data_IF_361103799301
#
_entry.id   IF_361103799301
#
_cell.length_a   1.000
_cell.length_b   1.000
_cell.length_c   1.000
_cell.angle_alpha   90.00
_cell.angle_beta   90.00
_cell.angle_gamma   90.00
#
_symmetry.space_group_name_H-M   'P 1'
#
loop_
_entity.id
_entity.type
_entity.pdbx_description
1 polymer ?
#
# COMPACT_ATOMS: atom_id res chain seq x y z
N UNK A 1 -64.61 -17.75 57.43
CA UNK A 1 -64.59 -17.32 56.26
C UNK A 1 -63.25 -16.53 55.93
N UNK A 2 -62.68 -17.04 55.08
CA UNK A 2 -61.38 -16.80 54.77
C UNK A 2 -60.93 -14.82 54.68
N UNK A 3 -59.90 -14.38 55.09
CA UNK A 3 -59.69 -13.24 54.70
C UNK A 3 -57.83 -13.53 53.92
N UNK A 4 -57.86 -12.67 52.58
CA UNK A 4 -56.98 -12.74 51.74
C UNK A 4 -56.17 -11.78 52.48
N UNK A 5 -54.74 -12.58 52.72
CA UNK A 5 -53.07 -12.12 52.80
C UNK A 5 -53.01 -11.04 51.15
N UNK A 6 -53.72 -9.68 51.28
CA UNK A 6 -52.81 -9.17 50.32
C UNK A 6 -52.12 -7.83 50.91
N UNK A 7 -50.99 -7.77 50.70
CA UNK A 7 -49.61 -7.05 50.50
C UNK A 7 -48.41 -7.42 50.58
N UNK A 8 -47.79 -8.73 49.82
CA UNK A 8 -46.39 -9.18 50.02
C UNK A 8 -45.94 -9.67 48.25
N UNK A 9 -45.92 -8.27 47.57
CA UNK A 9 -45.95 -8.38 45.82
C UNK A 9 -45.27 -7.32 45.44
N UNK A 10 -44.92 -6.46 46.09
CA UNK A 10 -44.14 -5.15 45.89
C UNK A 10 -42.75 -4.94 46.55
N UNK A 11 -41.80 -6.10 46.58
CA UNK A 11 -40.76 -6.43 46.77
C UNK A 11 -39.68 -7.03 46.32
N UNK A 12 -40.40 -7.92 45.34
CA UNK A 12 -39.91 -9.10 44.56
C UNK A 12 -39.40 -8.83 42.86
N UNK A 13 -38.96 -7.45 42.50
CA UNK A 13 -39.42 -6.83 41.45
C UNK A 13 -38.25 -5.93 40.90
N UNK A 14 -37.12 -6.01 41.99
CA UNK A 14 -36.19 -5.22 41.72
C UNK A 14 -34.62 -5.35 42.06
N UNK A 15 -34.76 -6.91 41.80
CA UNK A 15 -33.09 -7.33 42.05
C UNK A 15 -32.96 -8.79 41.15
N UNK A 16 -33.27 -8.73 39.94
CA UNK A 16 -32.61 -9.70 38.80
C UNK A 16 -32.63 -8.86 37.37
N UNK A 17 -32.20 -7.56 37.64
CA UNK A 17 -31.94 -6.67 36.35
C UNK A 17 -30.55 -7.20 36.47
N UNK A 18 -29.85 -8.70 36.54
CA UNK A 18 -28.71 -8.94 36.20
C UNK A 18 -28.31 -8.45 34.91
N UNK A 19 -27.84 -7.22 34.79
CA UNK A 19 -27.51 -7.03 33.22
C UNK A 19 -25.90 -7.73 32.60
N UNK A 20 -26.87 -8.52 32.18
CA UNK A 20 -25.69 -9.38 31.28
C UNK A 20 -25.57 -8.47 30.47
N UNK A 21 -24.57 -7.29 30.67
CA UNK A 21 -23.38 -6.82 29.42
C UNK A 21 -22.97 -8.58 28.60
N UNK A 22 -23.55 -8.42 28.24
CA UNK A 22 -22.56 -9.37 26.60
C UNK A 22 -21.79 -8.56 26.57
N UNK A 23 -20.42 -9.05 26.92
CA UNK A 23 -19.01 -8.34 26.66
C UNK A 23 -19.20 -8.61 25.33
N UNK A 24 -20.04 -7.04 24.61
CA UNK A 24 -19.01 -7.54 22.88
C UNK A 24 -18.10 -7.56 23.13
N UNK A 25 -17.62 -8.48 22.76
CA UNK A 25 -16.14 -8.41 22.28
C UNK A 25 -16.47 -8.19 20.72
N UNK A 26 -16.02 -7.13 20.71
CA UNK A 26 -16.24 -6.82 19.15
C UNK A 26 -15.04 -7.67 18.07
N UNK A 27 -16.12 -8.49 17.61
CA UNK A 27 -15.96 -9.20 16.75
C UNK A 27 -15.22 -8.60 15.68
N UNK A 28 -13.80 -8.51 15.59
CA UNK A 28 -12.90 -7.84 15.26
C UNK A 28 -12.97 -8.62 13.46
N UNK A 29 -13.70 -8.17 12.55
CA UNK A 29 -14.31 -8.45 11.40
C UNK A 29 -12.90 -8.97 10.50
N UNK A 30 -12.42 -10.15 11.16
CA UNK A 30 -10.80 -10.29 10.23
C UNK A 30 -11.55 -10.86 9.24
N UNK A 31 -10.42 -9.92 8.17
CA UNK A 31 -10.66 -9.78 6.76
C UNK A 31 -9.62 -10.92 6.19
N UNK A 32 -9.52 -11.83 4.75
CA UNK A 32 -9.22 -12.64 4.52
C UNK A 32 -8.21 -12.62 3.62
N UNK A 33 -7.31 -13.32 3.57
CA UNK A 33 -6.35 -12.62 2.00
C UNK A 33 -6.90 -12.41 1.04
N UNK A 34 -8.39 -12.84 0.23
CA UNK A 34 -9.19 -12.14 -0.41
C UNK A 34 -8.90 -10.66 -0.62
N UNK A 35 -8.84 -10.06 0.32
CA UNK A 35 -8.76 -8.12 0.14
C UNK A 35 -7.65 -7.78 -0.58
N UNK A 36 -6.26 -8.54 -0.39
CA UNK A 36 -5.34 -8.58 -0.97
C UNK A 36 -5.76 -9.14 -2.83
N UNK A 37 -6.34 -9.59 -2.56
CA UNK A 37 -6.65 -10.60 -4.02
C UNK A 37 -7.02 -9.19 -5.04
N UNK A 38 -8.16 -9.13 -4.49
CA UNK A 38 -9.37 -8.51 -4.85
C UNK A 38 -8.43 -6.78 -5.14
N UNK A 39 -8.08 -6.44 -4.38
CA UNK A 39 -7.85 -4.77 -4.81
C UNK A 39 -5.96 -4.82 -4.86
N UNK A 40 -5.26 -5.69 -5.33
CA UNK A 40 -4.55 -5.90 -6.27
C UNK A 40 -4.55 -6.13 -7.79
N UNK A 41 -5.72 -6.31 -7.83
CA UNK A 41 -5.67 -7.19 -9.35
C UNK A 41 -5.73 -6.36 -9.90
N UNK A 42 -6.53 -5.15 -9.56
CA UNK A 42 -6.01 -3.62 -11.19
C UNK A 42 -4.95 -2.83 -11.11
N UNK A 43 -3.72 -3.66 -10.44
CA UNK A 43 -2.47 -2.65 -10.34
C UNK A 43 -1.48 -3.78 -10.70
N UNK A 44 -1.63 -5.02 -10.62
CA UNK A 44 -1.13 -5.90 -11.56
C UNK A 44 -1.27 -7.44 -11.70
N UNK A 45 -0.59 -8.50 -11.88
CA UNK A 45 -0.54 -9.52 -11.54
C UNK A 45 -0.67 -10.98 -10.49
N UNK A 46 -1.59 -11.89 -10.67
CA UNK A 46 -1.59 -12.80 -9.47
C UNK A 46 -1.13 -13.74 -10.19
N UNK A 47 0.16 -14.34 -9.53
CA UNK A 47 1.11 -15.82 -10.23
C UNK A 47 0.86 -16.43 -9.08
N UNK A 48 0.84 -17.96 -9.89
CA UNK A 48 0.75 -19.13 -9.36
C UNK A 48 2.80 -19.01 -9.00
N UNK A 49 2.90 -19.22 -7.88
CA UNK A 49 4.21 -19.32 -7.59
C UNK A 49 4.61 -20.74 -7.22
N UNK A 50 5.79 -21.49 -8.02
CA UNK A 50 5.67 -22.85 -7.11
C UNK A 50 6.63 -23.03 -5.34
N UNK A 51 6.94 -21.73 -5.26
CA UNK A 51 7.59 -22.39 -3.71
C UNK A 51 6.98 -21.18 -2.53
N UNK A 52 5.90 -20.08 -3.55
CA UNK A 52 5.21 -19.80 -2.39
C UNK A 52 3.83 -19.40 -2.56
N UNK A 53 3.28 -20.50 -3.83
CA UNK A 53 1.90 -19.86 -4.06
C UNK A 53 1.60 -18.66 -4.42
N UNK A 54 0.60 -18.24 -4.47
CA UNK A 54 -0.02 -17.01 -5.05
C UNK A 54 0.86 -15.89 -4.96
N UNK A 55 1.66 -14.98 -5.59
CA UNK A 55 2.37 -14.33 -5.52
C UNK A 55 1.86 -12.83 -6.91
N UNK A 56 2.01 -11.85 -5.85
CA UNK A 56 1.43 -10.70 -6.83
C UNK A 56 2.95 -9.72 -7.28
N UNK A 57 2.78 -9.47 -8.78
CA UNK A 57 3.72 -9.27 -9.53
C UNK A 57 2.92 -7.46 -9.86
N UNK A 58 3.69 -6.68 -9.27
CA UNK A 58 3.08 -4.99 -9.70
C UNK A 58 3.72 -4.77 -11.34
N UNK A 59 2.38 -3.64 -11.62
CA UNK A 59 2.36 -2.93 -13.34
C UNK A 59 3.35 -1.55 -12.89
N UNK A 60 4.25 -1.72 -11.99
CA UNK A 60 5.01 -0.63 -11.58
C UNK A 60 6.01 0.28 -11.92
N UNK A 61 5.96 -0.77 -13.30
CA UNK A 61 7.55 0.17 -14.41
C UNK A 61 8.33 -0.91 -13.96
N UNK A 62 9.76 -0.61 -15.24
CA UNK A 62 10.82 -1.53 -15.52
C UNK A 62 11.74 -0.94 -13.94
N UNK A 63 11.61 0.07 -13.19
CA UNK A 63 12.42 0.55 -12.17
C UNK A 63 11.99 0.71 -11.45
N UNK A 64 10.71 -0.37 -11.21
CA UNK A 64 9.91 -0.30 -9.76
C UNK A 64 10.89 -1.07 -9.13
N UNK A 65 11.21 -0.35 -7.48
CA UNK A 65 11.99 -1.03 -6.62
C UNK A 65 11.17 -1.14 -5.39
N UNK A 66 10.66 -1.90 -4.45
CA UNK A 66 10.11 -1.74 -3.10
C UNK A 66 11.13 -0.77 -1.96
N UNK A 67 10.42 -0.35 -1.54
CA UNK A 67 10.90 0.57 -0.16
C UNK A 67 11.92 1.36 -1.02
N UNK A 68 11.81 2.04 -2.44
CA UNK A 68 12.27 3.39 -3.35
C UNK A 68 12.08 4.06 -3.93
N UNK A 69 11.16 3.24 -4.63
CA UNK A 69 10.25 4.26 -6.27
C UNK A 69 8.81 4.85 -5.13
N UNK A 70 8.22 5.55 -5.53
CA UNK A 70 7.03 6.84 -5.44
C UNK A 70 6.64 5.96 -3.33
N UNK A 71 7.65 6.97 -2.67
CA UNK A 71 7.30 7.11 -1.40
C UNK A 71 8.39 7.33 -1.00
N UNK A 72 8.35 7.45 0.64
CA UNK A 72 9.63 8.07 1.59
C UNK A 72 9.43 6.90 2.82
N UNK A 73 10.57 7.70 3.72
CA UNK A 73 10.63 7.21 5.35
C UNK A 73 9.86 8.25 5.59
N UNK A 74 8.73 7.97 6.95
CA UNK A 74 8.19 8.90 8.03
C UNK A 74 8.51 8.17 9.08
N UNK A 75 8.86 8.65 10.29
CA UNK A 75 9.31 8.05 11.68
C UNK A 75 7.68 8.17 11.83
N UNK A 76 7.30 7.20 12.93
CA UNK A 76 5.54 6.94 13.42
C UNK A 76 6.32 6.14 14.86
N UNK A 77 4.79 6.57 15.66
CA UNK A 77 4.93 5.79 17.00
C UNK A 77 5.46 4.36 16.83
N UNK A 78 5.43 3.50 15.65
CA UNK A 78 5.64 2.41 14.92
C UNK A 78 7.61 1.99 14.36
N UNK A 79 7.89 3.73 14.72
CA UNK A 79 9.55 3.29 14.03
C UNK A 79 9.24 4.25 12.73
N UNK A 80 10.48 3.79 11.97
CA UNK A 80 10.30 3.93 10.43
C UNK A 80 9.66 2.83 9.46
N UNK A 81 8.24 4.40 9.32
CA UNK A 81 7.01 3.73 8.54
C UNK A 81 7.61 3.96 6.92
N UNK A 82 7.73 3.00 5.93
CA UNK A 82 7.32 3.74 4.42
C UNK A 82 5.85 4.08 4.41
N UNK A 83 5.50 5.12 3.28
CA UNK A 83 5.02 5.98 3.13
C UNK A 83 4.66 5.75 1.89
N UNK A 84 4.36 5.01 0.59
CA UNK A 84 4.13 4.70 -0.26
C UNK A 84 3.21 5.52 -1.29
N UNK A 85 3.37 6.25 -2.37
CA UNK A 85 2.49 7.12 -3.10
C UNK A 85 1.36 6.46 -4.28
N UNK A 86 1.64 4.87 -4.56
CA UNK A 86 1.22 3.67 -5.10
C UNK A 86 -0.12 3.68 -3.99
N UNK A 87 -1.54 3.89 -4.54
CA UNK A 87 -2.70 3.31 -4.10
C UNK A 87 -2.54 2.35 -3.16
N UNK A 88 -2.17 1.32 -4.34
CA UNK A 88 -1.98 0.00 -3.67
C UNK A 88 -0.82 -0.41 -2.68
N UNK A 89 0.12 0.50 -2.04
CA UNK A 89 0.80 0.68 -1.02
C UNK A 89 0.66 0.69 0.07
N UNK A 90 -0.75 0.54 0.63
CA UNK A 90 -0.95 -0.01 1.98
C UNK A 90 -0.74 -1.51 2.26
N UNK A 91 -1.11 -2.46 1.46
CA UNK A 91 -1.18 -3.47 1.85
C UNK A 91 0.38 -4.39 1.27
N UNK A 92 0.99 -4.24 -0.19
CA UNK A 92 2.77 -4.68 -0.19
C UNK A 92 3.61 -4.58 0.44
N UNK A 93 3.51 -3.07 1.04
CA UNK A 93 4.74 -2.77 1.98
C UNK A 93 4.47 -2.71 3.44
N UNK A 94 3.44 -3.93 3.92
CA UNK A 94 3.02 -3.77 5.26
C UNK A 94 2.64 -5.03 5.91
N UNK A 95 2.25 -6.07 4.64
CA UNK A 95 1.66 -7.01 4.80
C UNK A 95 2.29 -8.01 4.60
N UNK A 96 3.37 -8.46 4.16
CA UNK A 96 4.33 -9.14 3.13
C UNK A 96 5.60 -9.34 3.14
N UNK A 97 6.37 -10.06 2.09
CA UNK A 97 7.11 -9.83 1.95
C UNK A 97 7.79 -9.31 0.55
N UNK A 98 9.09 -8.73 -0.33
CA UNK A 98 9.24 -8.45 -1.30
C UNK A 98 10.30 -9.60 -1.62
N UNK A 99 10.39 -10.13 -3.11
CA UNK A 99 11.64 -11.23 -3.03
C UNK A 99 11.79 -10.46 -4.82
N UNK A 100 12.75 -11.00 -5.15
CA UNK A 100 13.31 -10.65 -6.60
C UNK A 100 13.41 -11.62 -7.94
N UNK A 101 13.06 -11.85 -8.79
CA UNK A 101 13.11 -13.28 -9.88
C UNK A 101 13.91 -12.60 -10.67
N UNK A 102 14.92 -12.80 -11.08
CA UNK A 102 15.97 -12.35 -12.42
C UNK A 102 15.11 -11.95 -13.54
N UNK A 103 14.18 -13.32 -14.15
CA UNK A 103 13.53 -12.39 -14.81
C UNK A 103 11.90 -11.90 -14.90
N UNK A 104 11.61 -12.29 -14.01
CA UNK A 104 10.04 -11.76 -13.79
C UNK A 104 9.96 -10.22 -13.15
N UNK A 105 11.22 -10.40 -12.17
CA UNK A 105 11.59 -8.75 -11.24
C UNK A 105 11.22 -8.69 -10.00
N UNK A 106 10.93 -7.80 -9.29
CA UNK A 106 10.06 -7.89 -8.22
C UNK A 106 8.95 -8.58 -8.04
N UNK A 107 8.16 -9.32 -6.76
CA UNK A 107 7.13 -9.46 -6.49
C UNK A 107 7.20 -10.08 -5.17
N UNK A 108 5.45 -9.72 -4.76
CA UNK A 108 5.10 -9.88 -3.42
C UNK A 108 4.58 -11.13 -2.80
N UNK A 109 5.20 -11.57 -1.57
CA UNK A 109 4.30 -12.70 -1.20
C UNK A 109 3.64 -12.11 0.18
N UNK A 110 2.12 -12.49 -0.06
CA UNK A 110 1.39 -12.27 0.97
C UNK A 110 1.71 -12.99 2.53
N UNK A 111 1.42 -11.78 3.18
CA UNK A 111 1.26 -12.25 5.16
C UNK A 111 0.24 -11.71 5.85
N UNK A 112 0.22 -11.93 6.72
CA UNK A 112 -1.25 -11.49 7.92
C UNK A 112 -0.78 -10.36 8.80
N UNK A 113 0.44 -10.59 8.80
CA UNK A 113 1.33 -9.35 9.91
C UNK A 113 1.50 -8.30 9.50
N UNK A 114 0.66 -7.10 9.70
CA UNK A 114 1.37 -5.30 9.86
C UNK A 114 2.45 -5.18 10.07
N UNK A 115 3.48 -4.70 9.51
CA UNK A 115 4.64 -3.81 10.27
C UNK A 115 5.03 -2.18 9.19
N UNK A 116 5.52 -1.72 10.22
CA UNK A 116 5.83 -0.37 9.37
C UNK A 116 6.36 -0.38 8.54
N UNK A 117 7.58 -1.44 7.97
CA UNK A 117 8.31 -1.94 6.57
C UNK A 117 8.65 -3.09 7.67
N UNK A 118 9.06 -4.42 6.42
CA UNK A 118 9.60 -5.33 6.06
C UNK A 118 10.81 -5.23 5.33
N UNK A 119 11.80 -4.90 6.05
CA UNK A 119 12.91 -4.04 6.03
C UNK A 119 14.06 -4.66 6.73
N UNK A 120 15.69 -4.63 6.48
CA UNK A 120 16.58 -4.84 7.06
C UNK A 120 17.23 -3.75 6.85
N UNK A 121 17.89 -3.15 8.06
CA UNK A 121 18.42 -2.04 8.28
C UNK A 121 19.77 -1.92 8.43
N UNK A 122 20.54 -1.39 7.83
CA UNK A 122 22.31 -1.47 8.00
C UNK A 122 22.46 0.25 8.40
N UNK A 123 23.50 0.45 9.11
CA UNK A 123 24.35 2.29 9.01
C UNK A 123 25.82 1.67 8.81
N UNK A 124 26.30 2.87 8.10
CA UNK A 124 27.98 3.04 8.03
C UNK A 124 28.34 4.52 8.19
N UNK A 125 29.40 4.72 8.58
CA UNK A 125 29.62 6.30 8.83
C UNK A 125 29.03 7.13 7.95
N UNK A 126 28.11 7.71 8.15
CA UNK A 126 27.23 8.64 7.74
C UNK A 126 26.52 8.06 6.54
N UNK A 127 26.00 7.23 6.80
CA UNK A 127 25.18 6.73 5.69
C UNK A 127 23.79 5.75 6.75
N UNK A 128 22.53 5.90 6.42
CA UNK A 128 21.77 4.81 6.41
C UNK A 128 21.23 3.85 5.13
N UNK A 129 21.23 2.45 5.37
CA UNK A 129 20.43 1.79 4.41
C UNK A 129 20.17 0.53 4.37
N UNK A 130 18.78 0.59 3.66
CA UNK A 130 18.07 -0.19 3.86
C UNK A 130 17.76 -1.70 2.68
N UNK A 131 17.04 -3.00 2.32
CA UNK A 131 16.59 -3.88 2.10
C UNK A 131 15.46 -4.48 2.04
N UNK A 132 14.06 -4.91 1.15
CA UNK A 132 13.79 -5.52 1.73
C UNK A 132 13.74 -7.31 2.12
N UNK A 133 13.21 -7.26 3.53
CA UNK A 133 13.18 -8.82 3.68
C UNK A 133 12.51 -9.90 2.94
N UNK A 134 13.90 -10.87 3.03
CA UNK A 134 12.82 -12.00 1.99
C UNK A 134 12.05 -12.86 2.47
N UNK A 135 10.68 -13.47 1.70
CA UNK A 135 9.96 -14.07 2.12
C UNK A 135 10.18 -15.56 3.06
N UNK A 136 10.09 -16.32 4.52
CA UNK A 136 10.33 -17.30 5.23
C UNK A 136 11.10 -16.25 6.48
N UNK A 137 12.05 -15.52 6.25
CA UNK A 137 12.53 -14.65 7.28
C UNK A 137 12.48 -14.17 8.32
N UNK A 138 13.19 -14.54 9.23
CA UNK A 138 12.58 -13.66 10.89
C UNK A 138 13.29 -13.05 11.33
N UNK A 139 13.17 -11.69 11.88
CA UNK A 139 13.98 -10.73 12.48
C UNK A 139 14.87 -10.79 13.21
N UNK A 140 15.00 -12.46 13.85
CA UNK A 140 16.05 -13.07 14.82
C UNK A 140 17.20 -13.45 13.58
N UNK A 141 16.81 -13.64 12.81
CA UNK A 141 17.66 -14.26 11.52
C UNK A 141 18.41 -13.12 10.75
N UNK A 142 18.16 -12.17 10.68
CA UNK A 142 18.23 -10.63 9.41
C UNK A 142 19.35 -10.17 10.48
N UNK A 143 19.58 -10.61 12.24
CA UNK A 143 20.61 -9.29 13.13
C UNK A 143 21.79 -10.62 13.32
N UNK A 144 22.05 -12.16 12.50
CA UNK A 144 22.95 -12.52 12.47
C UNK A 144 23.72 -11.59 11.50
N UNK A 145 25.13 -11.32 11.23
CA UNK A 145 26.03 -10.79 10.67
C UNK A 145 26.26 -11.09 9.52
N UNK A 146 25.92 -12.75 9.08
CA UNK A 146 26.21 -13.36 8.27
C UNK A 146 24.33 -13.59 6.77
N UNK A 147 23.77 -12.90 7.64
CA UNK A 147 22.42 -12.42 6.93
C UNK A 147 23.02 -11.47 5.80
N UNK A 148 23.78 -11.87 4.87
CA UNK A 148 23.89 -10.81 3.53
C UNK A 148 22.77 -11.05 2.33
N UNK A 149 21.78 -10.26 2.64
CA UNK A 149 20.60 -9.97 1.67
C UNK A 149 21.76 -9.72 0.72
N UNK A 150 21.59 -10.64 -0.81
CA UNK A 150 21.85 -10.20 -2.14
C UNK A 150 22.36 -8.70 -1.92
N UNK A 151 23.78 -8.86 -2.14
CA UNK A 151 24.29 -7.09 -2.02
C UNK A 151 24.06 -5.92 -3.04
N UNK A 152 22.86 -6.50 -4.25
CA UNK A 152 22.27 -5.68 -5.31
C UNK A 152 21.75 -5.04 -5.16
N UNK A 153 20.63 -5.37 -3.94
CA UNK A 153 19.07 -4.61 -3.32
C UNK A 153 18.41 -3.89 -2.14
N UNK A 154 20.41 -3.44 -1.86
CA UNK A 154 20.19 -2.42 -0.43
C UNK A 154 20.75 -1.00 -0.91
N UNK A 155 19.79 -0.40 -0.59
CA UNK A 155 19.82 1.43 -0.70
C UNK A 155 20.35 2.25 0.32
N UNK A 156 21.28 3.06 0.21
CA UNK A 156 21.51 3.70 0.61
C UNK A 156 21.16 5.17 0.47
N UNK A 157 21.33 6.14 1.58
CA UNK A 157 21.27 7.89 1.76
C UNK A 157 22.55 8.00 2.39
N UNK A 158 22.68 9.11 2.67
CA UNK A 158 23.50 9.94 3.54
C UNK A 158 22.58 9.73 4.82
N UNK A 159 22.82 9.54 5.91
CA UNK A 159 22.27 9.51 7.29
C UNK A 159 21.03 11.02 7.30
N UNK A 160 21.68 11.94 7.13
CA UNK A 160 21.01 13.48 7.39
C UNK A 160 19.49 13.57 6.32
N UNK A 161 19.50 12.55 4.84
CA UNK A 161 18.77 12.51 4.24
C UNK A 161 17.66 11.49 4.21
N UNK A 162 17.44 10.81 4.91
CA UNK A 162 16.61 9.49 6.03
C UNK A 162 15.19 10.05 5.46
N UNK A 163 14.56 11.26 5.84
CA UNK A 163 13.88 11.79 6.53
C UNK A 163 12.66 12.42 5.21
N UNK A 164 13.68 12.46 4.29
CA UNK A 164 13.01 13.74 2.75
C UNK A 164 11.75 12.49 1.77
N UNK A 165 10.94 13.78 1.73
CA UNK A 165 9.95 13.55 0.90
C UNK A 165 10.16 12.77 -0.34
N UNK A 166 11.22 12.81 -0.76
CA UNK A 166 11.69 12.57 -2.22
C UNK A 166 13.44 12.13 -2.37
N UNK A 167 13.07 11.30 -1.39
CA UNK A 167 14.36 10.43 -0.91
C UNK A 167 14.96 9.84 -1.93
N UNK A 168 14.68 9.24 -3.18
CA UNK A 168 15.21 9.11 -4.39
C UNK A 168 16.32 9.93 -4.88
N UNK A 169 15.91 11.22 -4.83
CA UNK A 169 17.07 12.46 -5.41
C UNK A 169 18.62 12.20 -4.65
N UNK A 170 18.25 11.32 -3.39
CA UNK A 170 19.68 11.03 -2.75
C UNK A 170 20.17 10.32 -2.14
N UNK A 171 19.36 9.03 -3.16
CA UNK A 171 20.06 7.38 -2.95
C UNK A 171 21.82 7.97 -3.79
N UNK A 172 22.38 6.70 -2.98
CA UNK A 172 23.80 6.56 -3.31
C UNK A 172 23.97 6.47 -4.55
N UNK A 173 25.14 6.84 -5.35
CA UNK A 173 25.67 5.82 -6.50
C UNK A 173 25.95 4.67 -5.80
N UNK A 174 25.58 3.45 -7.15
CA UNK A 174 25.95 2.62 -7.07
C UNK A 174 27.39 1.94 -6.92
N UNK A 175 28.14 2.92 -7.15
CA UNK A 175 29.96 2.89 -7.63
C UNK A 175 29.94 3.10 -5.45
N UNK A 176 29.64 3.75 -4.75
CA UNK A 176 29.68 4.00 -3.25
C UNK A 176 29.45 2.46 -2.81
N UNK A 177 28.33 1.47 -3.19
CA UNK A 177 27.92 0.43 -2.88
C UNK A 177 28.36 -0.45 -1.84
N UNK A 178 29.67 -1.47 -2.24
CA UNK A 178 30.06 -2.46 -2.34
C UNK A 178 30.83 -1.65 -0.93
N UNK A 179 31.46 -0.14 -0.91
CA UNK A 179 32.12 0.37 0.26
C UNK A 179 31.27 0.43 1.23
N UNK A 180 29.61 1.22 0.90
CA UNK A 180 29.38 0.96 2.33
C UNK A 180 28.38 0.12 2.86
N UNK A 181 28.29 -1.26 2.51
CA UNK A 181 27.90 -2.27 2.72
C UNK A 181 28.62 -3.22 3.37
N UNK A 182 30.34 -3.24 3.07
CA UNK A 182 31.08 -3.88 3.29
C UNK A 182 31.78 -2.90 5.23
N UNK A 183 31.66 -1.55 5.31
CA UNK A 183 31.75 -0.90 6.47
C UNK A 183 30.50 -0.59 7.06
N UNK A 184 29.73 -1.24 6.97
CA UNK A 184 28.04 -1.12 7.67
C UNK A 184 27.94 -2.32 8.79
N UNK A 185 27.02 -2.20 9.57
CA UNK A 185 26.50 -2.69 10.68
C UNK A 185 24.90 -3.00 10.62
N UNK A 186 24.49 -4.00 10.92
CA UNK A 186 23.05 -4.18 11.23
C UNK A 186 22.43 -3.50 12.47
N UNK A 187 21.34 -2.69 12.40
CA UNK A 187 20.70 -1.94 12.77
C UNK A 187 19.41 -2.91 13.47
N UNK A 188 19.76 -3.24 14.90
CA UNK A 188 18.65 -4.19 15.51
C UNK A 188 17.86 -3.60 16.65
N UNK A 189 17.71 -2.36 16.14
CA UNK A 189 16.19 -1.30 17.10
C UNK A 189 14.96 -2.34 16.55
N UNK A 190 14.34 -3.14 17.40
CA UNK A 190 12.62 -3.45 17.07
C UNK A 190 11.71 -2.50 17.78
N UNK A 191 10.83 -2.81 17.44
CA UNK A 191 9.19 -2.27 17.99
C UNK A 191 8.45 -3.63 18.08
N UNK A 192 7.93 -3.30 19.68
CA UNK A 192 6.60 -4.32 20.07
C UNK A 192 5.70 -3.94 20.29
N UNK A 193 4.69 -4.42 19.02
CA UNK A 193 3.17 -3.75 18.95
C UNK A 193 1.86 -5.01 19.73
N UNK A 194 2.30 -4.59 21.09
CA UNK A 194 1.59 -5.56 22.05
C UNK A 194 0.04 -5.85 21.80
N UNK A 195 -0.79 -4.52 21.12
CA UNK A 195 -2.05 -4.59 20.87
C UNK A 195 -2.47 -6.31 19.44
N UNK A 196 -1.49 -6.45 18.81
CA UNK A 196 -1.02 -7.51 17.30
C UNK A 196 -0.10 -7.86 17.45
N UNK A 197 0.39 -8.43 18.68
CA UNK A 197 1.71 -8.98 19.23
C UNK A 197 2.29 -9.69 18.28
N UNK A 198 3.18 -8.31 17.43
CA UNK A 198 3.92 -8.52 15.95
C UNK A 198 4.90 -7.50 16.67
N UNK A 199 6.50 -7.97 16.17
CA UNK A 199 7.67 -7.62 16.50
C UNK A 199 8.34 -7.64 15.31
N UNK A 200 8.82 -6.03 15.01
CA UNK A 200 9.48 -5.52 13.25
C UNK A 200 10.93 -4.51 13.93
N UNK A 201 11.72 -4.50 12.99
CA UNK A 201 12.68 -3.97 12.77
C UNK A 201 12.24 -2.34 12.74
N UNK A 202 12.47 -1.53 13.88
CA UNK A 202 12.27 -0.04 13.83
C UNK A 202 13.04 1.03 13.06
N UNK A 203 14.28 0.55 12.86
CA UNK A 203 15.10 1.24 11.91
C UNK A 203 15.90 2.02 12.64
N UNK A 204 17.05 3.34 12.21
CA UNK A 204 17.55 3.57 12.92
C UNK A 204 17.40 4.59 14.07
N UNK A 205 17.85 5.07 15.50
CA UNK A 205 17.60 5.67 16.61
C UNK A 205 16.88 7.15 15.97
N UNK A 206 15.63 7.41 16.55
CA UNK A 206 15.49 9.03 16.34
C UNK A 206 16.14 9.54 16.66
N UNK A 207 17.14 9.69 17.71
CA UNK A 207 18.17 10.51 18.18
C UNK A 207 19.31 10.99 17.30
N UNK A 208 19.27 9.68 16.85
CA UNK A 208 20.64 9.91 16.22
C UNK A 208 20.29 10.40 14.75
N UNK A 209 19.49 10.05 14.32
CA UNK A 209 18.98 10.81 12.65
C UNK A 209 18.72 12.47 13.34
N UNK A 210 18.31 12.17 14.42
CA UNK A 210 18.26 13.78 14.98
C UNK A 210 19.33 15.01 14.89
N UNK A 211 20.34 14.19 15.30
CA UNK A 211 21.47 14.84 15.56
C UNK A 211 22.11 15.14 14.21
N UNK A 212 22.24 14.09 13.41
CA UNK A 212 22.83 13.99 11.55
C UNK A 212 21.78 14.94 10.98
N UNK A 213 20.18 15.31 10.59
CA UNK A 213 19.91 16.38 10.08
C UNK A 213 20.25 17.48 10.56
N UNK A 214 20.26 17.53 12.37
CA UNK A 214 19.87 18.85 12.83
C UNK A 214 18.85 19.42 12.94
N UNK A 215 17.54 18.23 12.53
CA UNK A 215 16.66 18.83 12.52
C UNK A 215 15.59 18.14 13.93
N UNK A 216 14.22 18.32 14.18
CA UNK A 216 13.56 17.95 15.01
C UNK A 216 12.70 16.75 14.19
N UNK A 217 13.17 15.86 14.64
CA UNK A 217 12.54 14.47 14.34
C UNK A 217 11.13 14.21 14.80
N UNK A 218 9.70 14.74 14.36
CA UNK A 218 8.73 14.20 15.19
C UNK A 218 7.64 12.94 14.83
N UNK A 219 7.80 12.31 15.49
CA UNK A 219 6.65 10.71 15.22
C UNK A 219 5.67 11.28 14.60
N UNK A 220 4.87 10.82 13.13
CA UNK A 220 3.57 11.44 12.73
C UNK A 220 2.54 10.33 13.52
N UNK A 221 1.48 10.59 13.44
CA UNK A 221 0.10 9.81 14.38
C UNK A 221 -0.13 8.97 13.21
N UNK A 222 -0.07 7.97 13.72
CA UNK A 222 -0.86 6.59 12.89
C UNK A 222 -2.29 6.54 12.99
N UNK A 223 -3.24 6.89 12.40
CA UNK A 223 -5.29 6.27 12.13
C UNK A 223 -4.99 5.36 11.72
N UNK A 224 -5.39 4.81 12.02
CA UNK A 224 -6.17 3.81 10.98
C UNK A 224 -7.97 4.09 10.08
N UNK A 225 -7.79 3.94 8.61
CA UNK A 225 -8.58 4.07 7.81
C UNK A 225 -9.81 2.53 7.72
N UNK A 226 -11.27 2.63 6.99
CA UNK A 226 -11.75 1.48 7.15
C UNK A 226 -11.42 1.21 5.64
N UNK A 227 -11.23 1.95 5.05
CA UNK A 227 -10.81 1.73 3.26
C UNK A 227 -9.98 1.14 3.08
N UNK A 228 -9.17 0.65 1.88
CA UNK A 228 -8.09 0.24 1.51
C UNK A 228 -7.69 1.74 1.12
N UNK A 229 -5.80 2.09 1.25
CA UNK A 229 -5.42 2.58 0.65
C UNK A 229 -4.66 3.70 1.84
N UNK A 230 -3.45 4.36 1.48
CA UNK A 230 -2.93 4.95 2.62
C UNK A 230 -3.16 6.48 2.16
N UNK A 231 -2.69 7.25 2.97
CA UNK A 231 -2.02 8.69 2.61
C UNK A 231 -1.46 9.88 4.03
N UNK A 232 -0.89 10.13 3.93
CA UNK A 232 -0.07 11.66 4.86
C UNK A 232 -0.21 12.61 4.37
N UNK A 233 -0.97 13.19 5.41
CA UNK A 233 -1.74 14.73 5.07
C UNK A 233 -2.11 15.23 6.85
N UNK A 234 -1.47 16.60 6.69
CA UNK A 234 -1.85 17.39 7.75
C UNK A 234 -0.98 16.41 9.25
N UNK A 235 0.42 16.15 8.78
CA UNK A 235 1.26 15.38 10.12
C UNK A 235 0.60 14.25 10.26
N UNK A 236 -0.59 13.28 9.89
CA UNK A 236 -1.12 12.32 10.52
C UNK A 236 -1.22 11.73 9.08
N UNK A 237 -0.50 10.06 9.44
CA UNK A 237 -0.37 8.83 8.49
C UNK A 237 -1.85 8.08 8.57
N UNK A 238 -2.59 8.47 7.52
CA UNK A 238 -4.09 7.15 7.70
C UNK A 238 -3.77 6.57 6.56
N UNK A 239 -3.58 5.19 7.22
CA UNK A 239 -3.73 4.08 6.64
C UNK A 239 -4.34 2.79 6.73
N UNK A 240 -5.01 2.03 5.76
CA UNK A 240 -5.12 0.76 6.14
C UNK A 240 -4.78 -0.21 6.65
N UNK A 241 -5.63 -0.88 8.25
CA UNK A 241 -4.63 -1.49 8.66
C UNK A 241 -5.67 -3.17 9.08
N UNK A 242 -6.46 -3.63 8.56
CA UNK A 242 -6.97 -4.81 8.75
C UNK A 242 -6.13 -5.52 9.58
N UNK A 243 -7.11 -6.23 10.51
CA UNK A 243 -6.36 -7.84 11.13
C UNK A 243 -6.98 -8.48 9.87
N UNK A 244 -5.59 -9.10 9.32
CA UNK A 244 -5.85 -10.21 8.30
C UNK A 244 -5.86 -11.93 9.03
N UNK A 245 -6.84 -12.74 8.30
CA UNK A 245 -6.71 -13.96 9.27
C UNK A 245 -6.39 -14.76 7.84
N UNK A 246 -5.24 -15.94 7.53
CA UNK A 246 -4.82 -16.24 6.52
C UNK A 246 -5.48 -18.33 6.64
N UNK A 247 -6.47 -18.08 7.60
CA UNK A 247 -7.46 -19.35 8.09
C UNK A 247 -8.64 -19.53 7.06
N UNK A 248 -8.63 -20.54 6.53
CA UNK A 248 -9.53 -20.90 6.07
C UNK A 248 -10.41 -21.30 6.79
N UNK A 249 -10.84 -20.63 7.12
CA UNK A 249 -12.32 -21.41 8.76
C UNK A 249 -13.42 -21.60 8.12
N UNK A 250 -13.99 -21.56 6.83
CA UNK A 250 -15.34 -21.60 5.96
C UNK A 250 -14.58 -22.18 5.03
N UNK A 251 -15.03 -23.12 3.81
CA UNK A 251 -15.29 -24.02 3.00
C UNK A 251 -15.07 -22.99 1.65
N UNK A 252 -15.23 -21.34 1.55
CA UNK A 252 -14.96 -20.16 0.41
C UNK A 252 -13.47 -20.49 0.27
N UNK A 253 -13.11 -21.67 -1.20
CA UNK A 253 -11.38 -21.10 -1.50
C UNK A 253 -10.69 -19.37 -1.43
N UNK A 254 -9.68 -19.05 -0.35
CA UNK A 254 -9.51 -18.03 -0.93
C UNK A 254 -8.38 -17.96 -2.18
N UNK A 255 -8.67 -17.17 -3.06
CA UNK A 255 -7.72 -17.26 -4.34
C UNK A 255 -8.41 -15.84 -5.41
N UNK A 256 -7.04 -15.27 -5.50
CA UNK A 256 -7.12 -14.78 -6.66
C UNK A 256 -8.49 -14.88 -8.13
N UNK A 257 -8.96 -13.52 -8.63
CA UNK A 257 -10.01 -14.27 -9.09
C UNK A 257 -9.38 -14.38 -11.41
N UNK A 258 -8.22 -14.08 -11.21
CA UNK A 258 -7.27 -14.26 -11.96
C UNK A 258 -5.85 -14.66 -11.52
N UNK A 259 -5.24 -15.44 -12.27
CA UNK A 259 -4.14 -15.99 -11.98
C UNK A 259 -3.25 -16.44 -13.24
N UNK A 260 -2.09 -15.90 -13.23
CA UNK A 260 -1.49 -15.89 -14.75
C UNK A 260 -0.50 -17.42 -14.55
N UNK A 261 -0.16 -17.62 -15.20
CA UNK A 261 1.20 -18.79 -15.51
C UNK A 261 2.16 -18.27 -15.63
N UNK A 262 3.24 -18.66 -14.47
CA UNK A 262 4.63 -18.11 -14.45
C UNK A 262 5.26 -18.32 -15.92
N UNK A 263 4.55 -18.80 -16.66
CA UNK A 263 5.23 -19.46 -18.19
C UNK A 263 5.19 -18.29 -18.92
N UNK A 264 3.61 -17.15 -18.85
CA UNK A 264 2.86 -16.52 -19.39
C UNK A 264 3.34 -15.28 -19.36
N UNK A 265 3.95 -15.13 -18.29
CA UNK A 265 4.84 -13.50 -17.83
C UNK A 265 6.15 -12.86 -18.88
N UNK A 266 5.89 -11.53 -19.35
CA UNK A 266 6.87 -11.22 -19.75
C UNK A 266 8.14 -11.15 -19.37
N UNK A 267 9.02 -11.17 -19.97
CA UNK A 267 10.02 -10.34 -19.38
C UNK A 267 9.99 -9.20 -18.29
N UNK A 268 10.81 -8.83 -16.79
CA UNK A 268 10.65 -7.53 -16.11
C UNK A 268 10.94 -6.49 -17.04
N UNK A 269 11.77 -6.43 -18.23
CA UNK A 269 12.09 -5.44 -18.87
C UNK A 269 11.46 -5.16 -20.31
N UNK A 270 10.58 -5.97 -20.51
CA UNK A 270 9.19 -5.74 -21.36
C UNK A 270 8.17 -5.37 -21.15
N UNK A 271 8.00 -5.12 -19.66
CA UNK A 271 6.87 -4.78 -19.09
C UNK A 271 6.67 -3.23 -19.02
N UNK A 272 6.90 -2.50 -20.00
CA UNK A 272 7.00 -1.02 -20.06
C UNK A 272 5.29 -0.91 -20.30
N UNK A 273 5.14 0.38 -19.37
CA UNK A 273 3.90 1.21 -19.22
C UNK A 273 2.62 0.99 -19.96
N UNK A 274 1.99 -0.11 -20.09
CA UNK A 274 0.69 -0.37 -20.22
C UNK A 274 -0.28 -0.01 -18.54
N UNK A 275 -1.01 1.60 -18.89
CA UNK A 275 -1.67 1.95 -18.24
C UNK A 275 -1.39 2.70 -16.81
N UNK A 276 -0.67 3.70 -16.44
CA UNK A 276 -1.78 4.81 -15.36
C UNK A 276 -3.47 4.29 -15.67
N UNK A 277 -4.09 4.40 -14.52
CA UNK A 277 -5.83 4.14 -14.67
C UNK A 277 -5.87 4.85 -15.19
N UNK A 278 -6.75 4.82 -16.28
CA UNK A 278 -7.82 5.77 -16.96
C UNK A 278 -8.93 5.65 -16.03
N UNK A 279 -9.10 7.02 -15.73
CA UNK A 279 -10.76 6.96 -14.59
C UNK A 279 -11.75 6.26 -15.21
N UNK A 280 -12.12 5.39 -14.69
CA UNK A 280 -13.08 4.99 -14.71
C UNK A 280 -13.72 5.14 -14.35
N UNK A 281 -15.15 6.06 -14.82
CA UNK A 281 -16.07 7.11 -13.98
C UNK A 281 -17.25 5.74 -13.95
N UNK A 282 -17.62 5.65 -12.77
CA UNK A 282 -18.59 4.85 -12.39
C UNK A 282 -20.32 5.09 -12.82
N UNK A 283 -20.71 5.28 -14.23
CA UNK A 283 -21.74 6.43 -14.52
C UNK A 283 -22.58 5.33 -15.42
N UNK A 284 -23.48 4.85 -14.80
CA UNK A 284 -25.02 4.47 -15.48
C UNK A 284 -25.05 3.04 -16.19
N UNK A 285 -26.00 2.03 -15.16
CA UNK A 285 -26.91 1.42 -15.35
C UNK A 285 -28.09 2.46 -15.82
N UNK A 286 -28.49 2.46 -16.99
CA UNK A 286 -29.58 2.79 -17.89
C UNK A 286 -30.57 1.75 -18.92
N UNK A 287 -31.44 1.47 -18.50
CA UNK A 287 -32.18 0.10 -19.03
C UNK A 287 -32.65 0.87 -20.29
N UNK A 288 -32.19 -0.40 -21.09
CA UNK A 288 -33.08 -0.67 -22.22
C UNK A 288 -34.63 -0.10 -22.55
N UNK A 289 -35.05 0.98 -23.38
CA UNK A 289 -36.07 1.65 -23.90
C UNK A 289 -35.79 1.36 -25.08
N UNK A 290 -36.10 0.66 -26.25
CA UNK A 290 -35.89 0.28 -27.47
C UNK A 290 -37.11 1.94 -27.73
N UNK A 291 -36.72 2.80 -28.56
CA UNK A 291 -37.30 3.70 -29.84
C UNK A 291 -36.66 3.54 -30.99
N UNK A 292 -37.34 3.71 -32.28
CA UNK A 292 -37.00 3.12 -33.84
C UNK A 292 -36.70 4.72 -33.73
N UNK A 293 -35.63 4.73 -34.84
CA UNK A 293 -34.91 6.45 -35.83
C UNK A 293 -35.07 5.92 -36.94
N UNK A 294 -35.90 6.11 -37.94
CA UNK A 294 -35.96 6.28 -39.30
C UNK A 294 -34.80 6.90 -40.12
N UNK A 295 -34.11 6.91 -40.86
CA UNK A 295 -32.99 7.78 -41.70
C UNK A 295 -33.74 8.59 -42.93
N UNK A 296 -33.79 9.81 -43.19
CA UNK A 296 -33.32 10.21 -44.08
C UNK A 296 -32.18 10.57 -44.65
N UNK A 297 -31.69 10.31 -46.10
CA UNK A 297 -30.33 10.32 -46.96
C UNK A 297 -30.03 11.78 -47.15
N UNK A 298 -28.84 11.65 -47.51
CA UNK A 298 -27.89 12.57 -47.88
C UNK A 298 -27.92 13.28 -49.35
N UNK A 299 -27.76 14.55 -49.75
CA UNK A 299 -27.57 14.91 -50.95
C UNK A 299 -26.93 16.09 -51.38
N UNK A 300 -25.80 15.97 -51.61
CA UNK A 300 -25.24 17.36 -52.31
C UNK A 300 -25.32 17.51 -53.19
N UNK A 301 -25.10 19.53 -53.42
CA UNK A 301 -25.31 19.50 -54.86
C UNK A 301 -24.45 20.97 -54.17
N UNK A 302 -23.61 21.45 -55.18
CA UNK A 302 -22.78 22.55 -55.75
C UNK A 302 -23.28 24.02 -55.68
N UNK A 303 -22.57 24.83 -55.62
CA UNK A 303 -22.12 26.24 -56.66
C UNK A 303 -24.03 27.29 -56.55
N UNK A 304 -23.48 28.64 -56.24
CA UNK A 304 -23.59 29.82 -56.66
C UNK A 304 -23.21 30.69 -55.83
N UNK A 305 -22.04 31.45 -56.59
CA UNK A 305 -22.06 33.07 -56.71
C UNK A 305 -21.59 34.01 -55.51
N UNK A 306 -20.65 33.84 -54.68
CA UNK A 306 -20.33 35.46 -54.20
C UNK A 306 -19.77 36.18 -55.52
N UNK A 307 -20.93 37.08 -56.10
CA UNK A 307 -20.67 38.47 -55.82
C UNK A 307 -21.01 39.47 -55.14
N UNK A 308 -20.44 40.20 -54.50
CA UNK A 308 -20.36 41.33 -54.39
C UNK A 308 -19.19 42.06 -52.78
N UNK A 309 -18.33 42.13 -53.87
CA UNK A 309 -17.01 43.37 -53.14
C UNK A 309 -17.56 44.73 -53.79
N UNK A 310 -17.15 45.58 -52.46
CA UNK A 310 -17.15 46.85 -52.63
C UNK A 310 -18.31 48.01 -52.12
N UNK A 311 -17.72 49.01 -51.78
CA UNK A 311 -18.54 49.84 -50.91
C UNK A 311 -19.85 49.84 -49.84
N UNK A 312 -18.75 50.04 -48.52
CA UNK A 312 -19.32 51.68 -47.83
C UNK A 312 -18.67 51.71 -46.34
N UNK A 313 -17.16 52.05 -46.58
CA UNK A 313 -16.17 52.18 -45.21
C UNK A 313 -15.59 53.78 -46.04
N UNK A 314 -16.23 54.69 -46.55
CA UNK A 314 -15.63 55.76 -46.74
C UNK A 314 -17.09 57.03 -46.73
N UNK A 315 -16.82 57.42 -45.31
CA UNK A 315 -17.57 58.55 -45.42
C UNK A 315 -17.35 58.98 -43.79
N UNK A 316 -16.23 59.42 -43.23
CA UNK A 316 -16.04 60.87 -42.36
C UNK A 316 -14.78 61.30 -42.89
N UNK A 317 -14.92 62.58 -43.96
CA UNK A 317 -14.26 63.48 -44.07
C UNK A 317 -15.64 64.80 -44.61
N UNK A 318 -15.90 65.07 -43.36
CA UNK A 318 -16.41 66.21 -43.11
C UNK A 318 -17.65 66.75 -41.41
#
# INVERSE_FOLDING_TARGET
MKTKIKSLLIFALIIFSVSLTKQLSAQQNQISFQVFYDQLSPYGQWVDYPEYGFVWIPDGGSDFIPYSTAGHWVLTDYGWTWVSDYDWGWAPFHYGRWDYDSFYGWFWVPDNEWGPAWVNWRQADGYYGWAPMHPGVSITITFHREYNERNDHWIFVRNRDLDRPHINLYFVNRSDHDRIIRNSKVIKNTYQDRNRNTTYVSGPDREDVRKATGRKVRPVAVKENSNPGQHLKNGRLQIYRPQVNNRNDNEQRITPSRVTNLKDLKESSERRNTNQPKNVNPSNTRKERKSNAVNPPRNSTKEQTRKNRTEKDKKRSE
#
